data_IF_317228455559
#
_entry.id   IF_317228455559
#
_cell.length_a   1.000
_cell.length_b   1.000
_cell.length_c   1.000
_cell.angle_alpha   90.00
_cell.angle_beta   90.00
_cell.angle_gamma   90.00
#
_symmetry.space_group_name_H-M   'P 1'
#
loop_
_entity.id
_entity.type
_entity.pdbx_description
1 polymer ?
#
# COMPACT_ATOMS: atom_id res chain seq x y z
N UNK A 1 8.77 14.83 -24.78
CA UNK A 1 8.92 13.90 -25.08
C UNK A 1 7.71 12.92 -24.46
N UNK A 2 7.10 11.99 -25.46
CA UNK A 2 6.73 10.57 -25.38
C UNK A 2 7.36 9.59 -24.42
N UNK A 3 6.47 9.30 -23.33
CA UNK A 3 7.02 8.18 -22.95
C UNK A 3 7.31 7.02 -23.19
N UNK A 4 8.22 6.38 -22.98
CA UNK A 4 8.16 5.05 -23.46
C UNK A 4 7.80 3.96 -22.17
N UNK A 5 6.48 3.39 -22.45
CA UNK A 5 5.45 3.04 -21.47
C UNK A 5 5.00 1.48 -21.95
N UNK A 6 5.35 0.90 -21.29
CA UNK A 6 4.31 -0.88 -21.66
C UNK A 6 3.44 -0.79 -22.53
N UNK A 7 2.75 -1.24 -23.81
CA UNK A 7 1.62 -1.29 -24.65
C UNK A 7 1.13 -2.04 -23.98
N UNK A 8 1.37 -3.18 -22.89
CA UNK A 8 0.66 -3.96 -21.65
C UNK A 8 -0.19 -3.15 -21.04
N UNK A 9 0.48 -2.20 -20.79
CA UNK A 9 -0.21 -1.40 -19.70
C UNK A 9 -0.73 -0.24 -20.23
N UNK A 10 -1.13 0.37 -21.16
CA UNK A 10 -1.27 1.09 -22.04
C UNK A 10 -2.69 0.16 -22.80
N UNK A 11 -3.25 -0.64 -22.62
CA UNK A 11 -4.17 -1.91 -23.32
C UNK A 11 -5.04 -1.60 -21.92
N UNK A 12 -4.45 -2.28 -20.45
CA UNK A 12 -4.81 -2.08 -19.46
C UNK A 12 -5.69 -0.65 -19.02
N UNK A 13 -5.06 -0.02 -18.94
CA UNK A 13 -5.65 1.13 -18.68
C UNK A 13 -6.30 1.55 -19.66
N UNK A 14 -6.63 1.39 -21.10
CA UNK A 14 -8.07 1.46 -22.71
C UNK A 14 -9.35 0.51 -21.56
N UNK A 15 -8.48 -0.93 -21.19
CA UNK A 15 -9.70 -1.60 -21.16
C UNK A 15 -10.45 -1.69 -19.89
N UNK A 16 -9.99 -0.60 -18.81
CA UNK A 16 -10.12 -0.33 -17.32
C UNK A 16 -11.27 1.40 -17.58
N UNK A 17 -10.82 2.11 -18.39
CA UNK A 17 -11.68 2.96 -18.80
C UNK A 17 -13.42 2.87 -19.89
N UNK A 18 -12.85 1.41 -20.63
CA UNK A 18 -13.76 1.36 -21.41
C UNK A 18 -14.99 0.83 -20.94
N UNK A 19 -14.44 -0.48 -19.67
CA UNK A 19 -15.15 -0.95 -18.27
C UNK A 19 -16.03 -0.23 -17.30
N UNK A 20 -15.34 1.34 -17.04
CA UNK A 20 -15.84 2.23 -16.05
C UNK A 20 -17.00 2.89 -16.92
N UNK A 21 -16.79 3.11 -18.36
CA UNK A 21 -17.86 3.78 -19.04
C UNK A 21 -18.79 3.05 -19.42
N UNK A 22 -18.92 1.50 -19.91
CA UNK A 22 -20.17 0.59 -20.03
C UNK A 22 -20.50 0.50 -18.93
N UNK A 23 -19.95 0.39 -17.82
CA UNK A 23 -20.77 0.21 -16.35
C UNK A 23 -21.26 0.96 -15.72
N UNK A 24 -21.03 2.47 -16.20
CA UNK A 24 -21.90 3.88 -15.89
C UNK A 24 -22.85 3.52 -16.70
N UNK A 25 -22.78 3.29 -18.14
CA UNK A 25 -23.70 3.31 -18.99
C UNK A 25 -25.12 2.31 -18.61
N UNK A 26 -24.20 1.17 -17.88
CA UNK A 26 -25.19 0.04 -17.64
C UNK A 26 -26.16 0.33 -16.11
N UNK A 27 -25.47 0.69 -15.06
CA UNK A 27 -25.81 1.05 -14.01
C UNK A 27 -27.28 2.47 -14.28
N UNK A 28 -27.23 2.97 -15.48
CA UNK A 28 -27.82 4.25 -15.63
C UNK A 28 -27.91 5.53 -14.84
N UNK A 29 -26.68 5.75 -14.00
CA UNK A 29 -26.34 6.56 -13.50
C UNK A 29 -25.39 7.56 -14.66
N UNK A 30 -25.86 8.40 -14.74
CA UNK A 30 -25.22 9.79 -15.75
C UNK A 30 -24.18 10.39 -15.34
N UNK A 31 -22.84 10.11 -15.25
CA UNK A 31 -21.48 10.33 -15.09
C UNK A 31 -21.44 11.90 -15.45
N UNK A 32 -21.10 12.65 -14.38
CA UNK A 32 -21.44 14.10 -14.12
C UNK A 32 -20.14 14.59 -15.58
N UNK A 33 -20.40 16.07 -16.05
CA UNK A 33 -20.34 16.46 -17.21
C UNK A 33 -18.52 16.32 -17.51
N UNK A 34 -17.78 16.74 -15.92
CA UNK A 34 -16.08 16.30 -16.24
C UNK A 34 -15.89 15.34 -16.39
N UNK A 35 -16.62 13.93 -15.72
CA UNK A 35 -16.61 12.87 -15.36
C UNK A 35 -15.94 12.10 -16.83
N UNK A 36 -17.36 12.46 -17.83
CA UNK A 36 -16.97 11.86 -19.25
C UNK A 36 -16.03 12.84 -19.77
N UNK A 37 -15.78 14.22 -19.69
CA UNK A 37 -14.82 14.91 -20.43
C UNK A 37 -13.08 14.23 -19.99
N UNK A 38 -13.20 13.44 -18.82
CA UNK A 38 -12.18 12.99 -18.02
C UNK A 38 -11.60 11.78 -18.69
N UNK A 39 -12.87 10.54 -18.81
CA UNK A 39 -12.82 9.19 -19.63
C UNK A 39 -12.32 9.49 -21.03
N UNK A 40 -13.01 10.59 -22.03
CA UNK A 40 -12.34 10.66 -22.84
C UNK A 40 -10.85 11.35 -23.33
N UNK A 41 -10.58 12.43 -22.14
CA UNK A 41 -9.72 12.94 -22.56
C UNK A 41 -8.30 12.29 -22.15
N UNK A 42 -8.44 11.21 -20.91
CA UNK A 42 -7.72 9.81 -21.01
C UNK A 42 -7.50 9.52 -22.13
N UNK A 43 -8.89 8.86 -22.60
CA UNK A 43 -8.36 7.83 -23.84
C UNK A 43 -7.58 8.20 -25.11
N UNK A 44 -8.06 9.73 -25.32
CA UNK A 44 -7.11 10.27 -26.47
C UNK A 44 -5.56 10.41 -26.19
N UNK A 45 -5.49 10.87 -24.94
CA UNK A 45 -3.97 10.23 -24.68
C UNK A 45 -2.83 9.22 -24.30
N UNK A 46 -3.80 8.29 -24.01
CA UNK A 46 -3.34 6.97 -24.29
C UNK A 46 -2.89 6.28 -25.55
N UNK A 47 -4.24 7.24 -25.92
CA UNK A 47 -3.84 6.43 -27.64
C UNK A 47 -2.84 7.57 -28.71
N UNK A 48 -2.78 8.90 -28.62
CA UNK A 48 -1.88 9.67 -28.82
C UNK A 48 -0.33 9.07 -28.30
N UNK A 49 -0.31 8.62 -27.27
CA UNK A 49 1.31 9.31 -26.31
C UNK A 49 1.65 7.43 -25.52
N UNK A 50 0.58 6.61 -25.70
CA UNK A 50 0.60 5.40 -24.78
C UNK A 50 0.54 5.65 -22.99
N UNK A 51 1.12 7.28 -22.94
CA UNK A 51 0.54 7.46 -21.52
C UNK A 51 -0.78 8.72 -21.14
N UNK A 52 -1.14 8.27 -19.97
CA UNK A 52 -2.02 9.82 -19.82
C UNK A 52 -1.59 10.81 -18.99
N UNK A 53 -0.38 10.66 -18.54
CA UNK A 53 0.27 11.83 -17.76
C UNK A 53 1.98 12.05 -18.31
N UNK A 54 2.31 13.57 -17.78
CA UNK A 54 3.68 13.50 -18.34
C UNK A 54 5.13 13.41 -17.57
N UNK A 55 4.04 13.74 -16.49
CA UNK A 55 5.31 13.85 -14.99
C UNK A 55 5.41 12.90 -14.28
N UNK A 56 6.96 12.77 -14.14
CA UNK A 56 6.64 10.98 -13.27
C UNK A 56 6.59 11.81 -11.89
N UNK A 57 6.53 12.73 -11.19
CA UNK A 57 5.94 12.70 -9.74
C UNK A 57 4.57 12.73 -9.92
N UNK A 58 3.88 12.73 -10.22
CA UNK A 58 2.58 12.32 -10.56
C UNK A 58 2.18 11.04 -10.28
N UNK A 59 3.10 9.82 -10.44
CA UNK A 59 2.80 8.37 -10.59
C UNK A 59 4.05 7.16 -10.72
N UNK A 60 3.54 6.21 -11.16
CA UNK A 60 4.87 5.43 -11.32
C UNK A 60 5.15 4.87 -13.19
N UNK A 61 6.39 5.97 -13.05
CA UNK A 61 6.90 5.73 -14.31
C UNK A 61 6.75 4.83 -15.72
N UNK A 62 6.06 3.86 -14.68
CA UNK A 62 6.15 2.70 -15.42
C UNK A 62 4.75 2.05 -16.05
N UNK A 63 3.62 2.94 -14.89
CA UNK A 63 2.33 2.91 -15.53
C UNK A 63 1.90 3.56 -16.47
N UNK A 64 0.98 3.72 -16.83
CA UNK A 64 -0.23 4.49 -18.29
C UNK A 64 -1.10 5.12 -17.39
N UNK A 65 -1.47 5.60 -16.21
CA UNK A 65 -2.59 6.30 -15.82
C UNK A 65 -1.33 6.88 -13.84
N UNK A 66 -1.47 7.99 -13.98
CA UNK A 66 -1.22 8.91 -12.76
C UNK A 66 -1.82 8.20 -11.87
N UNK A 67 -0.94 8.51 -10.47
CA UNK A 67 -2.19 8.01 -8.92
C UNK A 67 -3.46 8.48 -8.76
N UNK A 68 -3.47 9.81 -9.13
CA UNK A 68 -5.01 10.78 -9.24
C UNK A 68 -6.12 10.03 -10.30
N UNK A 69 -5.33 10.01 -11.50
CA UNK A 69 -6.45 9.61 -12.58
C UNK A 69 -7.08 8.04 -11.81
N UNK A 70 -5.82 6.94 -11.35
CA UNK A 70 -6.74 5.74 -11.09
C UNK A 70 -7.29 5.56 -9.81
N UNK A 71 -7.41 6.61 -9.25
CA UNK A 71 -8.67 6.91 -8.09
C UNK A 71 -9.41 7.32 -8.33
N UNK A 72 -9.60 8.39 -9.47
CA UNK A 72 -10.75 8.57 -10.00
C UNK A 72 -11.39 7.98 -11.26
N UNK A 73 -10.97 6.75 -11.29
CA UNK A 73 -11.60 6.02 -12.44
C UNK A 73 -12.10 4.55 -10.68
N UNK A 74 -10.75 4.68 -9.85
CA UNK A 74 -12.01 3.81 -8.84
C UNK A 74 -13.13 4.43 -8.39
N UNK A 75 -13.26 5.50 -7.91
CA UNK A 75 -13.97 6.33 -7.48
C UNK A 75 -15.29 6.38 -8.20
N UNK A 76 -15.68 6.77 -9.97
CA UNK A 76 -16.24 6.29 -10.81
C UNK A 76 -16.71 4.89 -10.58
N UNK A 77 -15.97 3.75 -10.88
CA UNK A 77 -16.34 2.48 -10.66
C UNK A 77 -16.85 1.94 -9.46
N UNK A 78 -16.84 2.75 -8.18
CA UNK A 78 -17.61 2.85 -7.01
C UNK A 78 -19.11 3.20 -7.06
N UNK A 79 -19.30 4.41 -7.48
CA UNK A 79 -20.23 5.29 -7.90
C UNK A 79 -21.05 4.38 -8.99
N UNK A 80 -20.61 3.84 -9.70
CA UNK A 80 -21.39 3.03 -11.28
C UNK A 80 -21.10 1.09 -10.37
N UNK A 81 -21.52 1.52 -8.68
CA UNK A 81 -21.98 -0.32 -8.64
C UNK A 81 -22.88 0.37 -7.37
N UNK A 82 -23.00 1.61 -6.91
CA UNK A 82 -24.28 1.90 -6.11
C UNK A 82 -23.45 1.63 -4.78
N UNK A 83 -22.00 1.65 -4.77
CA UNK A 83 -21.13 1.51 -3.17
C UNK A 83 -21.02 2.29 -2.70
N UNK A 84 -21.50 3.54 -2.08
CA UNK A 84 -21.37 4.55 -1.37
C UNK A 84 -19.49 4.16 -0.55
N UNK A 85 -19.46 5.76 -1.00
CA UNK A 85 -18.06 5.83 -0.62
C UNK A 85 -17.71 5.84 0.98
N UNK A 86 -18.46 5.64 1.77
CA UNK A 86 -18.79 5.17 3.54
C UNK A 86 -18.86 3.93 3.81
N UNK A 87 -17.85 3.32 4.15
CA UNK A 87 -17.72 2.87 5.31
C UNK A 87 -16.74 1.53 4.80
N UNK A 88 -15.51 1.23 5.88
CA UNK A 88 -14.85 0.61 5.73
C UNK A 88 -15.50 -0.58 6.97
N UNK A 89 -16.77 -1.15 6.41
CA UNK A 89 -17.17 -2.30 6.61
C UNK A 89 -16.28 -3.74 6.77
N UNK A 90 -15.41 -3.54 7.98
CA UNK A 90 -14.21 -4.39 8.10
C UNK A 90 -15.12 -5.88 7.57
N UNK A 91 -14.71 -6.28 6.32
CA UNK A 91 -14.72 -7.71 5.42
C UNK A 91 -13.95 -8.18 6.74
N UNK A 92 -14.83 -9.15 7.75
CA UNK A 92 -14.44 -10.14 8.10
C UNK A 92 -12.72 -10.65 8.11
N UNK A 93 -11.94 -10.62 8.69
CA UNK A 93 -10.29 -10.82 8.30
C UNK A 93 -10.75 -12.22 8.09
N UNK A 94 -10.25 -12.41 6.83
CA UNK A 94 -10.48 -13.79 6.36
C UNK A 94 -9.22 -14.66 6.94
N UNK A 95 -9.84 -15.30 8.35
CA UNK A 95 -9.36 -15.89 9.07
C UNK A 95 -9.99 -16.49 10.27
N UNK A 96 -11.06 -15.78 10.66
CA UNK A 96 -12.11 -15.66 12.22
C UNK A 96 -12.88 -17.22 11.46
N UNK A 97 -12.80 -17.51 10.65
CA UNK A 97 -13.57 -19.30 10.92
C UNK A 97 -12.47 -19.65 11.25
N UNK A 98 -12.63 -20.50 12.28
CA UNK A 98 -12.54 -21.74 12.88
C UNK A 98 -11.49 -22.43 12.31
N UNK A 99 -10.01 -22.01 12.92
CA UNK A 99 -9.05 -23.41 12.50
C UNK A 99 -9.52 -24.97 11.89
N UNK A 100 -9.67 -24.75 10.63
CA UNK A 100 -10.00 -26.27 10.47
C UNK A 100 -8.56 -27.47 10.86
N UNK A 101 -8.94 -27.78 11.86
CA UNK A 101 -7.73 -28.96 11.90
C UNK A 101 -7.23 -29.64 10.42
N UNK A 102 -5.81 -29.00 10.38
CA UNK A 102 -4.68 -29.13 9.40
C UNK A 102 -4.07 -30.48 9.97
N UNK A 103 -5.37 -31.51 9.50
CA UNK A 103 -4.72 -33.29 9.31
C UNK A 103 -2.72 -32.80 9.00
N UNK A 104 -1.85 -33.34 10.51
CA UNK A 104 -0.52 -33.35 9.72
C UNK A 104 -0.61 -34.53 8.51
N UNK A 105 0.19 -34.77 8.14
CA UNK A 105 -0.06 -36.07 7.16
C UNK A 105 1.21 -36.61 7.21
N UNK A 106 1.67 -36.52 8.96
CA UNK A 106 2.95 -37.44 9.00
C UNK A 106 2.46 -37.47 11.07
N UNK A 107 2.07 -38.85 11.18
CA UNK A 107 1.83 -39.36 12.16
C UNK A 107 2.89 -39.16 13.62
N UNK A 108 3.06 -38.11 13.97
CA UNK A 108 4.04 -37.87 15.27
C UNK A 108 3.02 -36.76 15.72
N UNK A 109 2.11 -37.24 16.90
CA UNK A 109 1.91 -36.23 17.71
C UNK A 109 3.22 -35.04 18.34
N UNK A 110 2.96 -33.51 18.40
CA UNK A 110 3.75 -32.65 18.79
C UNK A 110 3.86 -32.53 20.48
N UNK A 111 2.73 -33.81 20.89
CA UNK A 111 2.25 -33.34 22.37
C UNK A 111 2.53 -35.10 23.13
N UNK A 112 3.62 -35.82 22.32
CA UNK A 112 4.04 -37.26 22.68
C UNK A 112 5.31 -36.67 22.99
N UNK A 113 6.07 -35.98 22.93
CA UNK A 113 7.71 -35.75 22.57
C UNK A 113 7.90 -35.05 23.82
N UNK A 114 6.65 -34.24 24.49
CA UNK A 114 6.37 -33.30 26.34
C UNK A 114 6.90 -33.71 27.10
N UNK A 115 8.19 -34.76 27.38
CA UNK A 115 7.92 -35.33 28.83
C UNK A 115 7.99 -34.24 30.43
N UNK A 116 6.97 -34.88 30.85
CA UNK A 116 6.79 -33.79 32.21
C UNK A 116 7.88 -33.30 32.73
N UNK A 117 8.79 -32.30 32.37
CA UNK A 117 9.45 -31.16 33.19
C UNK A 117 8.64 -30.37 33.97
N UNK A 118 8.58 -30.78 35.46
CA UNK A 118 7.90 -30.21 36.43
C UNK A 118 7.75 -28.79 36.17
N UNK A 119 6.20 -28.07 36.89
CA UNK A 119 5.86 -26.86 36.91
C UNK A 119 6.87 -25.89 37.41
N UNK A 120 8.19 -25.21 36.73
CA UNK A 120 9.07 -24.37 37.34
C UNK A 120 7.79 -22.99 37.08
N UNK A 121 7.15 -22.67 38.12
CA UNK A 121 6.42 -21.34 38.25
C UNK A 121 7.47 -20.23 37.76
N UNK A 122 7.92 -19.42 36.77
CA UNK A 122 8.66 -18.68 36.37
C UNK A 122 7.69 -17.62 37.01
N UNK A 123 7.97 -16.39 37.38
CA UNK A 123 7.69 -15.15 37.86
C UNK A 123 7.15 -14.33 36.70
N UNK A 124 5.74 -13.75 36.56
CA UNK A 124 5.45 -13.41 35.67
C UNK A 124 6.11 -11.89 35.01
N UNK A 125 6.12 -11.68 33.95
CA UNK A 125 6.73 -10.32 33.87
C UNK A 125 5.96 -8.91 34.06
N UNK A 126 6.84 -8.17 34.73
CA UNK A 126 5.73 -7.33 35.25
C UNK A 126 5.34 -6.26 34.16
N UNK A 127 3.43 -6.32 34.02
CA UNK A 127 2.95 -5.67 33.19
C UNK A 127 2.48 -4.72 32.51
N UNK A 128 3.03 -4.21 31.61
CA UNK A 128 3.47 -2.86 30.99
C UNK A 128 1.78 -2.71 30.64
N UNK A 129 1.09 -1.76 31.39
CA UNK A 129 0.03 -1.01 31.47
C UNK A 129 -0.65 -0.29 30.40
N UNK A 130 -1.26 -0.21 29.77
CA UNK A 130 -1.51 0.93 28.23
C UNK A 130 -1.00 2.09 28.50
N UNK A 131 -0.67 2.29 27.13
CA UNK A 131 -0.13 3.96 27.49
C UNK A 131 -0.89 4.90 28.01
N UNK A 132 -0.38 5.74 29.10
CA UNK A 132 -1.33 6.97 29.54
C UNK A 132 -0.87 7.88 28.91
N UNK A 133 -2.25 8.41 28.11
CA UNK A 133 -2.07 9.40 27.21
C UNK A 133 -2.40 10.84 28.18
N UNK A 134 -1.09 11.69 28.45
CA UNK A 134 -1.47 12.98 28.83
C UNK A 134 -1.92 13.73 27.96
N UNK A 135 -3.17 14.98 28.08
CA UNK A 135 -3.43 16.02 27.38
C UNK A 135 -2.37 17.51 28.09
N UNK A 136 -1.42 17.66 26.59
CA UNK A 136 -0.70 18.20 26.90
C UNK A 136 -1.23 19.73 26.37
N UNK A 137 -1.59 20.75 27.73
CA UNK A 137 -2.29 22.17 26.84
C UNK A 137 -1.40 22.52 26.13
N UNK A 138 -2.07 23.43 25.09
CA UNK A 138 -0.98 24.29 23.91
C UNK A 138 -0.57 25.50 24.73
N UNK A 139 0.75 25.80 25.13
CA UNK A 139 1.27 26.90 25.29
C UNK A 139 0.96 27.93 24.15
N UNK A 140 0.07 28.72 24.46
CA UNK A 140 0.20 30.02 23.49
C UNK A 140 1.33 30.60 22.74
N UNK A 141 2.17 30.20 22.07
CA UNK A 141 2.93 31.57 21.06
C UNK A 141 2.27 32.36 20.78
N UNK A 142 1.94 33.42 21.30
CA UNK A 142 1.82 34.55 20.84
C UNK A 142 2.62 35.71 19.50
N UNK A 143 2.41 34.92 18.47
CA UNK A 143 2.76 36.22 17.58
C UNK A 143 3.87 37.22 17.84
N UNK A 144 5.43 37.21 17.21
CA UNK A 144 6.13 38.41 16.44
C UNK A 144 7.41 37.69 15.53
N UNK A 145 6.37 38.35 14.24
CA UNK A 145 7.46 38.56 13.42
C UNK A 145 7.45 40.26 12.57
N UNK A 146 8.32 40.68 11.87
CA UNK A 146 9.28 40.21 11.56
C UNK A 146 10.60 41.26 11.55
N UNK A 147 11.64 40.67 11.68
CA UNK A 147 13.54 41.09 11.73
C UNK A 147 14.29 40.30 10.62
N UNK A 148 14.32 41.21 9.64
CA UNK A 148 15.62 40.69 8.70
C UNK A 148 16.88 40.72 9.70
N UNK A 149 17.61 39.74 9.27
CA UNK A 149 19.25 40.40 9.20
C UNK A 149 19.87 39.08 8.38
N UNK A 150 20.47 39.19 7.40
CA UNK A 150 21.37 38.65 6.47
C UNK A 150 22.57 38.08 7.28
N UNK A 151 22.45 36.41 7.03
CA UNK A 151 23.75 35.39 6.49
C UNK A 151 25.38 36.04 6.52
N UNK A 152 26.56 34.97 6.31
CA UNK A 152 26.67 33.99 7.43
C UNK A 152 27.66 33.64 7.79
N UNK A 153 27.62 32.26 8.50
CA UNK A 153 29.11 31.18 8.69
C UNK A 153 28.83 30.00 8.66
N UNK A 154 29.58 29.22 7.92
CA UNK A 154 29.92 28.11 7.75
C UNK A 154 29.84 27.09 9.20
N UNK A 155 29.29 25.30 8.82
CA UNK A 155 29.91 24.52 9.04
C UNK A 155 29.55 23.50 8.14
N UNK A 156 30.90 23.12 7.72
CA UNK A 156 30.58 21.64 6.49
C UNK A 156 30.52 20.76 7.49
N UNK A 157 29.59 19.75 7.43
CA UNK A 157 29.50 18.39 8.10
C UNK A 157 28.75 17.28 7.14
N UNK A 158 29.79 16.64 6.74
CA UNK A 158 29.44 15.35 6.08
C UNK A 158 28.97 14.57 6.65
N UNK A 159 27.69 14.14 6.86
CA UNK A 159 27.28 12.85 7.64
C UNK A 159 26.77 12.16 6.33
N UNK A 160 27.38 11.60 5.85
CA UNK A 160 26.99 9.94 4.69
C UNK A 160 26.63 9.15 6.09
N UNK A 161 25.01 9.43 5.76
CA UNK A 161 24.41 7.70 6.39
C UNK A 161 24.54 6.82 5.53
N UNK A 162 25.57 5.92 6.08
CA UNK A 162 26.02 4.86 5.33
C UNK A 162 24.45 3.75 6.31
N UNK A 163 23.48 3.64 5.39
CA UNK A 163 22.62 2.74 5.82
C UNK A 163 23.49 1.30 5.62
N UNK A 164 22.82 -0.20 6.68
CA UNK A 164 23.41 -1.32 6.51
C UNK A 164 22.64 -1.96 5.70
N UNK A 165 23.14 -2.56 4.52
CA UNK A 165 23.17 -3.28 3.86
C UNK A 165 22.14 -4.60 3.97
N UNK A 166 20.57 -5.06 3.83
CA UNK A 166 20.61 -6.35 4.34
C UNK A 166 21.85 -7.37 3.84
N UNK A 167 22.18 -8.26 4.81
CA UNK A 167 23.23 -9.74 4.57
C UNK A 167 22.40 -9.77 3.80
N UNK A 168 23.16 -10.76 2.56
CA UNK A 168 22.59 -11.77 1.66
C UNK A 168 21.85 -12.92 2.26
N UNK A 169 20.88 -13.35 1.84
CA UNK A 169 20.52 -14.59 1.89
C UNK A 169 21.39 -16.25 1.79
N UNK A 170 21.41 -16.85 2.95
CA UNK A 170 22.04 -17.35 2.83
C UNK A 170 21.72 -19.14 2.24
N UNK A 171 22.08 -19.51 1.18
CA UNK A 171 21.42 -20.93 0.94
C UNK A 171 22.15 -21.86 1.82
N UNK A 172 20.85 -22.43 2.13
CA UNK A 172 21.45 -23.56 3.36
C UNK A 172 21.56 -25.11 2.33
N UNK A 173 23.12 -25.41 1.99
CA UNK A 173 23.70 -26.28 1.28
C UNK A 173 23.28 -27.58 1.71
N UNK A 174 21.85 -28.26 1.85
CA UNK A 174 21.51 -28.99 2.33
C UNK A 174 21.45 -30.44 1.44
N UNK A 175 22.31 -30.86 0.61
CA UNK A 175 22.17 -31.97 -0.53
C UNK A 175 21.76 -33.25 0.36
N UNK A 176 20.84 -33.74 0.39
CA UNK A 176 20.53 -35.41 0.52
C UNK A 176 22.04 -36.01 -0.03
N UNK A 177 22.86 -36.15 0.78
CA UNK A 177 23.58 -37.43 0.79
C UNK A 177 22.73 -38.60 0.74
N UNK A 178 22.12 -39.59 -0.39
CA UNK A 178 21.84 -40.78 -0.31
C UNK A 178 22.95 -41.75 0.29
N UNK A 179 22.36 -42.56 0.84
CA UNK A 179 22.63 -43.67 1.49
C UNK A 179 22.40 -45.06 0.78
N UNK A 180 23.13 -46.12 0.42
CA UNK A 180 23.08 -47.10 0.08
C UNK A 180 23.15 -47.44 1.29
#
# INVERSE_FOLDING_TARGET
>A
MPRDVDEKKTRKALRKLRKAAERAKAEGIELSDWEQEFVEGVDERLTKYGSAFADPSLGNTEDALSNAQSEILRQLDKKSRGKSTGGFKTRKPLGWKKKAEQKSHTGRDIHDDLDEAEDETLPSPPFSGPPKLSVVKPVQTENEAPGVNETPAQAEGDRKRVSPRPTGFTVIEGGRSDTE
#
